data_IF_351636295033
#
_entry.id   IF_351636295033
#
_cell.length_a   1.000
_cell.length_b   1.000
_cell.length_c   1.000
_cell.angle_alpha   90.00
_cell.angle_beta   90.00
_cell.angle_gamma   90.00
#
_symmetry.space_group_name_H-M   'P 1'
#
loop_
_entity.id
_entity.type
_entity.pdbx_description
1 polymer ?
#
# COMPACT_ATOMS: atom_id res chain seq x y z
N UNK A 1 15.58 3.34 12.46
CA UNK A 1 14.00 2.15 12.39
C UNK A 1 14.32 1.56 11.30
N UNK A 2 14.40 0.25 11.00
CA UNK A 2 14.74 -0.50 10.02
C UNK A 2 12.86 -1.22 9.51
N UNK A 3 12.01 -0.15 8.32
CA UNK A 3 11.00 -0.47 7.93
C UNK A 3 11.20 -1.72 7.05
N UNK A 4 10.01 -2.06 6.49
CA UNK A 4 9.57 -3.14 5.02
C UNK A 4 9.60 -2.79 3.88
N UNK A 5 9.79 -3.26 2.81
CA UNK A 5 9.45 -2.63 1.72
C UNK A 5 9.22 -3.66 1.18
N UNK A 6 8.05 -3.49 0.21
CA UNK A 6 7.50 -4.36 -0.71
C UNK A 6 7.27 -3.31 -2.33
N UNK A 7 7.22 -3.83 -2.77
CA UNK A 7 7.11 -3.48 -4.62
C UNK A 7 5.86 -4.41 -5.04
N UNK A 8 5.07 -3.60 -5.48
CA UNK A 8 3.81 -4.17 -6.57
C UNK A 8 3.54 -3.55 -7.65
N UNK A 9 3.34 -3.89 -9.03
CA UNK A 9 3.43 -3.09 -10.43
C UNK A 9 4.06 -2.45 -10.44
N UNK A 10 4.55 -1.98 -9.81
CA UNK A 10 5.56 -0.76 -9.65
C UNK A 10 5.88 -0.06 -8.72
N UNK A 11 4.56 -0.07 -7.56
CA UNK A 11 4.63 0.71 -6.64
C UNK A 11 4.86 0.42 -5.82
N UNK A 12 5.94 1.57 -4.99
CA UNK A 12 6.71 1.10 -3.66
C UNK A 12 5.82 0.91 -2.53
N UNK A 13 5.76 0.39 -1.61
CA UNK A 13 5.14 -0.13 -0.48
C UNK A 13 6.29 0.22 1.14
N UNK A 14 5.76 0.94 1.54
CA UNK A 14 7.25 1.46 2.70
C UNK A 14 5.84 0.90 4.07
N UNK A 15 6.18 -0.09 4.40
CA UNK A 15 5.47 -1.16 5.88
C UNK A 15 6.81 -0.65 6.80
N UNK A 16 6.00 -0.88 7.94
CA UNK A 16 6.49 -1.16 9.60
C UNK A 16 7.14 -2.35 9.63
N UNK A 17 8.00 -2.09 10.61
CA UNK A 17 8.98 -3.31 10.92
C UNK A 17 7.93 -5.03 11.49
N UNK A 18 7.85 -5.73 10.68
CA UNK A 18 7.55 -7.61 11.01
C UNK A 18 7.54 -8.05 10.14
N UNK A 19 6.68 -9.34 9.51
CA UNK A 19 6.61 -10.24 9.05
C UNK A 19 5.17 -9.34 7.21
N UNK A 20 6.18 -9.34 6.45
CA UNK A 20 4.89 -9.27 5.44
C UNK A 20 5.57 -10.44 4.34
N UNK A 21 3.89 -10.37 3.96
CA UNK A 21 3.37 -10.95 2.80
C UNK A 21 2.68 -10.25 1.66
N UNK A 22 3.73 -10.92 0.65
CA UNK A 22 2.69 -10.79 -0.83
C UNK A 22 2.44 -11.43 -1.35
N UNK A 23 1.00 -11.17 -2.37
CA UNK A 23 0.33 -11.99 -3.18
C UNK A 23 0.18 -11.18 -4.23
N UNK A 24 0.01 -11.97 -5.61
CA UNK A 24 -0.47 -11.18 -6.84
C UNK A 24 -1.38 -12.58 -7.82
N UNK A 25 -2.52 -11.83 -7.89
CA UNK A 25 -3.69 -12.88 -8.75
C UNK A 25 -4.43 -12.47 -9.17
N UNK A 26 -4.54 -12.62 -10.53
CA UNK A 26 -5.87 -12.11 -11.54
C UNK A 26 -5.34 -10.37 -11.52
N UNK A 27 -3.87 -9.89 -11.38
CA UNK A 27 -4.25 -8.24 -11.66
C UNK A 27 -4.73 -7.44 -10.76
N UNK A 28 -4.38 -8.10 -9.69
CA UNK A 28 -4.77 -7.26 -8.48
C UNK A 28 -3.32 -8.05 -7.38
N UNK A 29 -2.84 -6.87 -6.88
CA UNK A 29 -1.84 -7.80 -5.70
C UNK A 29 -1.86 -6.89 -4.44
N UNK A 30 -1.71 -7.97 -3.05
CA UNK A 30 -1.83 -7.97 -1.71
C UNK A 30 -0.85 -7.88 -0.92
N UNK A 31 -0.45 -6.69 -0.39
CA UNK A 31 0.30 -6.86 0.76
C UNK A 31 -0.40 -6.83 2.48
N UNK A 32 0.30 -7.58 2.60
CA UNK A 32 -0.41 -7.89 4.54
C UNK A 32 1.14 -7.30 5.00
N UNK A 33 0.79 -6.78 6.03
CA UNK A 33 2.37 -6.31 7.36
C UNK A 33 1.22 -6.25 8.57
N UNK A 34 1.62 -7.47 9.85
CA UNK A 34 0.54 -7.63 10.61
C UNK A 34 -0.86 -7.34 10.79
N UNK A 35 -1.18 -5.94 10.92
CA UNK A 35 -2.50 -5.44 11.39
C UNK A 35 -2.83 -4.45 9.93
N UNK A 36 -1.98 -4.56 8.68
CA UNK A 36 -2.30 -3.72 7.08
C UNK A 36 -2.63 -4.55 6.23
N UNK A 37 -3.75 -4.66 5.61
CA UNK A 37 -4.22 -4.95 4.50
C UNK A 37 -4.02 -4.52 3.20
N UNK A 38 -3.04 -4.08 2.39
CA UNK A 38 -2.81 -3.04 1.05
C UNK A 38 -3.81 -4.09 -0.15
N UNK A 39 -4.47 -3.62 -0.95
CA UNK A 39 -4.90 -4.37 -2.08
C UNK A 39 -4.50 -3.11 -3.34
N UNK A 40 -3.57 -3.46 -4.09
CA UNK A 40 -3.75 -2.83 -5.23
C UNK A 40 -4.38 -3.38 -6.28
N UNK A 41 -5.20 -2.95 -7.16
CA UNK A 41 -6.03 -3.50 -7.84
C UNK A 41 -5.64 -2.29 -9.43
N UNK A 42 -6.44 -2.96 -10.47
CA UNK A 42 -6.31 -2.38 -12.01
C UNK A 42 -7.04 -0.97 -11.84
N UNK A 43 -7.84 -0.44 -10.91
CA UNK A 43 -8.64 1.21 -10.75
C UNK A 43 -8.06 1.86 -9.05
N UNK A 44 -7.79 1.16 -8.22
CA UNK A 44 -7.11 1.46 -6.92
C UNK A 44 -6.44 1.00 -6.27
N UNK A 45 -6.56 1.66 -5.33
CA UNK A 45 -5.13 0.84 -3.70
C UNK A 45 -6.61 1.10 -2.65
N UNK A 46 -6.12 0.29 -2.22
CA UNK A 46 -7.50 -0.47 -1.03
C UNK A 46 -6.43 -0.54 0.22
N UNK A 47 -7.14 0.27 1.24
CA UNK A 47 -5.93 -0.11 2.72
C UNK A 47 -7.05 -0.40 3.42
N UNK A 48 -6.96 -0.98 4.49
CA UNK A 48 -8.02 -1.61 5.28
C UNK A 48 -9.52 -1.30 5.43
N UNK A 49 -9.51 -1.48 3.91
CA UNK A 49 -10.86 -1.64 3.69
C UNK A 49 -11.18 -0.15 2.96
N UNK A 50 -10.11 0.77 3.10
CA UNK A 50 -10.77 2.03 2.88
C UNK A 50 -9.68 2.59 1.28
N UNK A 51 -10.68 2.95 0.44
CA UNK A 51 -10.29 3.07 -0.43
C UNK A 51 -9.06 3.97 -1.06
N UNK A 52 -8.72 4.54 -2.09
CA UNK A 52 -8.08 5.21 -2.29
C UNK A 52 -7.60 5.62 -3.73
N UNK A 53 -7.27 6.71 -4.08
CA UNK A 53 -6.64 7.01 -5.76
C UNK A 53 -5.38 6.05 -6.27
N UNK A 54 -5.84 5.05 -7.76
CA UNK A 54 -4.51 4.41 -7.30
C UNK A 54 -3.49 5.21 -7.87
N UNK A 55 -2.06 4.50 -6.77
CA UNK A 55 -1.00 5.20 -6.98
C UNK A 55 -0.18 5.00 -8.64
N UNK A 56 0.54 5.80 -9.11
CA UNK A 56 1.56 5.39 -9.95
C UNK A 56 2.66 4.42 -10.28
N UNK A 57 3.02 4.14 -10.94
CA UNK A 57 4.05 2.83 -10.96
C UNK A 57 5.45 3.17 -10.42
N UNK A 58 5.56 4.16 -10.39
CA UNK A 58 7.05 4.68 -9.62
C UNK A 58 6.54 5.26 -8.03
N UNK A 59 5.42 5.35 -7.48
CA UNK A 59 4.97 6.30 -6.71
C UNK A 59 5.17 5.81 -5.28
N UNK A 60 5.64 6.26 -4.03
CA UNK A 60 5.33 5.35 -3.13
C UNK A 60 4.25 5.55 -1.91
N UNK A 61 4.11 4.44 -1.82
CA UNK A 61 2.97 4.49 -0.50
C UNK A 61 3.43 4.19 0.60
N UNK A 62 3.30 5.10 1.45
CA UNK A 62 3.92 5.03 2.86
C UNK A 62 2.64 4.48 3.72
N UNK A 63 2.93 3.27 4.19
CA UNK A 63 2.05 2.70 5.52
C UNK A 63 2.73 2.62 7.01
N UNK A 64 3.90 3.38 7.04
CA UNK A 64 4.32 2.72 8.64
C UNK A 64 3.73 3.43 9.90
N UNK A 65 3.07 4.35 9.20
CA UNK A 65 2.32 5.03 10.57
C UNK A 65 0.99 4.53 10.24
N UNK A 66 0.07 3.66 11.86
CA UNK A 66 -1.07 3.63 11.50
C UNK A 66 -2.00 4.66 11.90
N UNK A 67 -3.42 4.07 10.57
CA UNK A 67 -4.45 5.23 9.95
C UNK A 67 -3.59 6.18 9.19
N UNK A 68 -2.52 6.37 8.71
CA UNK A 68 -2.01 7.61 7.72
C UNK A 68 -1.15 7.01 6.67
N UNK A 69 -2.31 7.09 5.46
CA UNK A 69 -1.71 6.66 4.32
C UNK A 69 -1.33 8.21 3.05
N UNK A 70 0.19 7.77 2.83
CA UNK A 70 0.75 8.59 1.98
C UNK A 70 0.76 8.67 0.72
N UNK A 71 0.67 8.95 -0.48
CA UNK A 71 1.22 8.79 -1.85
C UNK A 71 2.18 9.58 -2.31
N UNK A 72 2.87 9.49 -2.83
CA UNK A 72 4.17 10.26 -3.40
C UNK A 72 4.34 10.89 -1.96
N UNK A 73 5.00 10.77 -1.20
CA UNK A 73 4.99 11.75 0.35
C UNK A 73 4.18 12.86 0.53
N UNK A 74 2.35 12.93 -0.10
CA UNK A 74 1.46 13.35 0.63
C UNK A 74 0.44 12.61 1.41
N UNK A 75 -0.15 13.24 2.28
CA UNK A 75 -0.98 12.63 2.88
C UNK A 75 -2.63 12.36 2.07
N UNK A 76 -2.90 11.13 2.13
CA UNK A 76 -4.45 11.19 0.51
C UNK A 76 -5.75 11.33 1.69
N UNK A 77 -6.41 11.75 0.96
CA UNK A 77 -7.97 11.43 1.60
C UNK A 77 -8.51 10.53 0.68
N UNK A 78 -9.30 9.40 1.38
CA UNK A 78 -9.68 8.06 0.98
C UNK A 78 -10.80 8.99 -0.14
N UNK A 79 -11.05 7.89 -1.38
CA UNK A 79 -12.58 8.12 -2.24
C UNK A 79 -13.58 7.79 -1.48
N UNK A 80 -14.50 8.87 -1.54
CA UNK A 80 -15.96 8.95 -0.93
C UNK A 80 -16.92 7.36 -1.60
#
# INVERSE_FOLDING_TARGET
>A
MSGSTASLEGVRFLLPPGHVAVSSCGGAATVKADDIEALLDATALSVGGVHYPRPAADAEVDLRDAGIVRIGGKAVNALE
#
